data_IF_770062277835
#
_entry.id   IF_770062277835
#
_cell.length_a   1.000
_cell.length_b   1.000
_cell.length_c   1.000
_cell.angle_alpha   90.00
_cell.angle_beta   90.00
_cell.angle_gamma   90.00
#
_symmetry.space_group_name_H-M   'P 1'
#
loop_
_entity.id
_entity.type
_entity.pdbx_description
1 polymer ?
#
# COMPACT_ATOMS: atom_id res chain seq x y z
N UNK A 1 2.78 -6.72 5.74
CA UNK A 1 2.93 -5.27 6.41
C UNK A 1 3.36 -4.89 8.04
N UNK A 2 4.09 -5.87 8.28
CA UNK A 2 4.57 -6.19 9.32
C UNK A 2 5.70 -6.83 9.46
N UNK A 3 7.13 -6.49 8.52
CA UNK A 3 8.49 -7.67 8.58
C UNK A 3 9.57 -6.53 9.59
N UNK A 4 9.05 -5.22 9.93
CA UNK A 4 9.61 -4.26 10.70
C UNK A 4 9.76 -4.42 12.12
N UNK A 5 9.09 -5.20 12.86
CA UNK A 5 8.56 -5.95 13.90
C UNK A 5 9.78 -6.62 14.24
N UNK A 6 10.67 -6.44 15.10
CA UNK A 6 12.14 -7.48 16.36
C UNK A 6 11.01 -8.99 15.83
N UNK A 7 11.44 -9.85 15.85
CA UNK A 7 10.87 -11.18 15.61
C UNK A 7 10.48 -11.88 17.08
N UNK A 8 11.30 -11.23 17.50
CA UNK A 8 11.80 -11.76 18.80
C UNK A 8 10.74 -11.55 20.19
N UNK A 9 9.61 -10.28 19.63
CA UNK A 9 8.44 -10.06 20.51
C UNK A 9 7.47 -10.69 20.63
N UNK A 10 7.24 -11.36 19.77
CA UNK A 10 5.98 -12.51 19.18
C UNK A 10 6.25 -13.77 19.12
N UNK A 11 7.74 -14.39 18.86
CA UNK A 11 8.01 -15.40 18.79
C UNK A 11 7.19 -16.25 20.15
N UNK A 12 6.25 -17.39 20.08
CA UNK A 12 6.28 -18.54 19.20
C UNK A 12 5.28 -17.82 18.17
N UNK A 13 4.11 -17.28 18.44
CA UNK A 13 3.12 -16.57 17.48
C UNK A 13 3.01 -15.71 16.41
N UNK A 14 3.97 -15.89 16.03
CA UNK A 14 3.93 -15.22 14.22
C UNK A 14 2.75 -15.54 13.92
N UNK A 15 2.07 -16.54 13.73
CA UNK A 15 0.98 -17.02 12.95
C UNK A 15 0.10 -15.48 13.36
N UNK A 16 -0.06 -15.22 14.67
CA UNK A 16 -1.35 -14.03 14.64
C UNK A 16 -0.98 -12.88 13.71
N UNK A 17 0.09 -12.70 13.24
CA UNK A 17 0.43 -11.26 12.52
C UNK A 17 0.16 -11.97 11.06
N UNK A 18 -0.17 -13.23 10.32
CA UNK A 18 0.33 -13.89 8.81
C UNK A 18 -1.31 -13.82 9.21
N UNK A 19 -2.53 -14.74 9.86
CA UNK A 19 -3.70 -15.32 9.61
C UNK A 19 -4.27 -14.97 11.04
N UNK A 20 -5.29 -13.53 10.87
CA UNK A 20 -6.11 -13.04 11.26
C UNK A 20 -7.34 -13.79 12.06
N UNK A 21 -7.28 -15.04 11.22
CA UNK A 21 -8.50 -16.19 12.11
C UNK A 21 -7.75 -17.75 12.38
N UNK A 22 -6.09 -17.55 12.67
CA UNK A 22 -5.51 -18.70 13.06
C UNK A 22 -5.54 -18.72 14.48
N UNK A 23 -5.55 -19.44 15.39
CA UNK A 23 -5.23 -19.28 16.99
C UNK A 23 -4.79 -20.76 17.36
N UNK A 24 -4.20 -20.82 18.18
CA UNK A 24 -3.55 -21.92 19.21
C UNK A 24 -5.29 -22.29 20.66
N UNK A 25 -4.54 -23.18 20.60
CA UNK A 25 -5.68 -23.82 21.83
C UNK A 25 -5.52 -22.96 22.89
N UNK A 26 -3.79 -22.25 23.59
CA UNK A 26 -3.27 -21.75 24.21
C UNK A 26 -3.85 -20.39 24.05
N UNK A 27 -3.99 -19.40 23.03
CA UNK A 27 -4.56 -18.69 22.67
C UNK A 27 -6.00 -18.35 22.87
N UNK A 28 -6.62 -19.28 23.07
CA UNK A 28 -8.50 -19.43 23.18
C UNK A 28 -8.65 -19.73 24.62
N UNK A 29 -6.99 -20.30 25.39
CA UNK A 29 -7.55 -20.26 27.01
C UNK A 29 -7.14 -18.93 27.39
N UNK A 30 -6.54 -18.01 26.63
CA UNK A 30 -6.04 -16.55 27.32
C UNK A 30 -7.17 -15.57 26.76
N UNK A 31 -8.17 -15.83 25.71
CA UNK A 31 -9.02 -15.21 25.43
C UNK A 31 -10.58 -15.31 26.94
N UNK A 32 -10.00 -16.63 27.32
CA UNK A 32 -11.23 -16.79 28.24
C UNK A 32 -10.52 -16.02 29.86
N UNK A 33 -9.25 -16.35 29.55
CA UNK A 33 -8.94 -15.83 30.79
C UNK A 33 -8.85 -14.15 30.78
N UNK A 34 -9.17 -13.52 29.61
CA UNK A 34 -9.26 -11.85 29.25
C UNK A 34 -7.48 -11.15 28.90
N UNK A 35 -6.74 -12.34 29.37
CA UNK A 35 -4.84 -11.88 28.48
C UNK A 35 -4.97 -11.62 27.35
N UNK A 36 -5.22 -11.97 26.31
CA UNK A 36 -4.66 -11.83 25.14
C UNK A 36 -5.08 -10.63 24.18
N UNK A 37 -6.26 -10.06 24.96
CA UNK A 37 -6.42 -8.57 24.13
C UNK A 37 -5.08 -7.33 24.56
N UNK A 38 -5.27 -7.67 26.15
CA UNK A 38 -4.29 -6.66 26.91
C UNK A 38 -2.96 -6.86 26.29
N UNK A 39 -2.00 -7.91 26.10
CA UNK A 39 -0.64 -8.29 25.22
C UNK A 39 -1.19 -7.95 24.33
N UNK A 40 -1.44 -8.23 23.17
CA UNK A 40 -1.82 -7.53 21.36
C UNK A 40 -2.15 -6.12 21.70
N UNK A 41 -2.54 -5.85 22.45
CA UNK A 41 -2.38 -4.28 22.55
C UNK A 41 -1.20 -3.41 22.96
N UNK A 42 -0.52 -4.21 24.04
CA UNK A 42 0.75 -3.74 24.02
C UNK A 42 1.47 -3.52 23.09
N UNK A 43 1.88 -4.92 22.08
CA UNK A 43 2.42 -5.03 20.94
C UNK A 43 1.81 -4.05 19.99
N UNK A 44 0.61 -3.95 19.71
CA UNK A 44 0.40 -2.73 18.52
C UNK A 44 1.00 -1.25 19.31
N UNK A 45 0.60 -0.94 20.76
CA UNK A 45 1.46 0.45 20.99
C UNK A 45 3.09 0.63 21.09
N UNK A 46 3.71 -0.73 21.18
CA UNK A 46 4.72 -1.04 20.84
C UNK A 46 5.30 -0.65 19.85
N UNK A 47 4.79 -1.56 18.11
CA UNK A 47 4.50 -1.25 16.97
C UNK A 47 4.33 0.17 16.61
N UNK A 48 3.29 0.89 16.67
CA UNK A 48 2.81 1.75 16.48
C UNK A 48 3.95 3.38 16.86
N UNK A 49 4.46 3.12 18.27
CA UNK A 49 5.64 4.02 18.64
C UNK A 49 6.93 3.48 17.83
N UNK A 50 7.10 2.58 17.52
CA UNK A 50 8.20 2.33 16.89
C UNK A 50 8.24 2.96 15.10
N UNK A 51 7.31 2.47 14.36
CA UNK A 51 6.71 3.50 12.97
C UNK A 51 7.09 4.79 13.02
N UNK A 52 6.42 5.48 14.11
CA UNK A 52 6.76 7.15 14.60
C UNK A 52 7.81 7.15 14.73
N UNK A 53 9.08 6.69 15.14
CA UNK A 53 9.88 6.99 16.16
C UNK A 53 11.35 6.60 14.85
N UNK A 54 10.79 5.32 13.38
CA UNK A 54 12.03 5.13 12.87
C UNK A 54 11.94 5.69 11.69
N UNK A 55 12.66 6.48 11.14
CA UNK A 55 12.82 7.17 10.03
C UNK A 55 12.59 6.36 8.91
N UNK A 56 13.17 5.23 8.72
CA UNK A 56 12.74 3.98 7.80
C UNK A 56 11.12 3.34 7.50
N UNK A 57 10.80 3.33 8.59
CA UNK A 57 9.52 3.22 8.83
C UNK A 57 8.57 4.24 8.52
N UNK A 58 9.04 5.57 8.91
CA UNK A 58 8.29 6.71 8.56
C UNK A 58 7.70 6.71 7.16
N UNK A 59 9.08 6.57 5.92
CA UNK A 59 9.67 6.92 4.96
C UNK A 59 8.50 5.56 4.09
N UNK A 60 7.83 4.91 4.67
CA UNK A 60 6.67 3.61 4.31
C UNK A 60 5.12 4.54 4.15
N UNK A 61 5.32 5.24 5.11
CA UNK A 61 3.75 5.40 5.68
C UNK A 61 2.88 6.13 3.33
N UNK A 62 1.91 6.63 3.88
CA UNK A 62 0.77 6.86 3.02
C UNK A 62 0.97 8.44 2.59
N UNK A 63 0.65 9.39 1.62
CA UNK A 63 -0.26 10.79 1.31
C UNK A 63 -1.11 10.99 0.88
N UNK A 64 -2.54 11.24 2.04
CA UNK A 64 -3.67 11.36 1.63
C UNK A 64 -3.70 12.17 -0.09
N UNK A 65 -3.79 11.35 -1.02
CA UNK A 65 -4.20 12.27 -3.01
C UNK A 65 -5.14 13.26 -2.62
N UNK A 66 -6.23 13.23 -1.67
CA UNK A 66 -7.41 13.79 -1.54
C UNK A 66 -7.42 15.19 -0.93
N UNK A 67 -6.16 15.57 0.05
CA UNK A 67 -5.77 16.11 1.21
C UNK A 67 -4.41 16.77 0.63
N UNK A 68 -4.43 18.13 1.12
CA UNK A 68 -2.78 18.74 0.52
C UNK A 68 -2.11 19.04 1.73
N UNK A 69 -2.62 18.35 2.64
CA UNK A 69 -2.28 18.37 4.17
C UNK A 69 -1.05 17.79 4.21
N UNK A 70 -0.33 17.07 3.04
CA UNK A 70 1.63 16.92 3.39
C UNK A 70 1.19 15.71 4.40
N UNK A 71 0.59 15.32 5.35
CA UNK A 71 0.23 14.53 6.55
C UNK A 71 0.61 13.11 6.22
N UNK A 72 1.67 12.68 6.89
CA UNK A 72 1.71 11.48 6.32
C UNK A 72 0.61 10.18 7.10
N UNK A 73 0.06 9.41 6.79
CA UNK A 73 -0.51 8.33 7.30
C UNK A 73 -0.68 7.12 7.43
N UNK A 74 -0.87 6.36 8.21
CA UNK A 74 -0.72 4.05 8.02
C UNK A 74 -2.46 3.66 8.16
N UNK A 75 -1.94 3.04 7.49
CA UNK A 75 -3.19 1.73 7.49
C UNK A 75 -3.78 1.30 8.73
N UNK A 76 -2.80 1.39 9.57
CA UNK A 76 -3.10 0.80 11.00
C UNK A 76 -3.78 1.74 11.95
N UNK A 77 -4.14 3.14 11.40
CA UNK A 77 -4.63 4.36 11.86
C UNK A 77 -6.52 3.77 11.95
N UNK A 78 -6.90 3.14 12.17
CA UNK A 78 -8.02 2.62 11.79
C UNK A 78 -9.17 3.61 11.49
N UNK A 79 -9.05 4.22 12.61
CA UNK A 79 -9.87 5.36 12.51
C UNK A 79 -10.10 6.28 12.18
N UNK A 80 -8.86 6.75 11.32
CA UNK A 80 -8.78 8.19 10.99
C UNK A 80 -8.52 8.01 9.51
N UNK A 81 -7.99 6.37 8.71
CA UNK A 81 -7.53 6.33 7.27
C UNK A 81 -9.12 5.05 6.74
N UNK A 82 -9.11 5.05 5.30
CA UNK A 82 -9.31 3.99 5.10
C UNK A 82 -8.39 3.52 3.98
N UNK A 83 -8.35 2.49 3.94
CA UNK A 83 -7.87 1.74 2.62
C UNK A 83 -8.99 1.50 1.52
N UNK A 84 -8.56 1.22 -0.29
CA UNK A 84 -9.12 1.23 -1.07
C UNK A 84 -8.98 -0.35 -1.47
N UNK A 85 -9.70 -1.18 -1.16
CA UNK A 85 -9.82 -2.33 -1.44
C UNK A 85 -9.28 -2.85 -2.58
N UNK A 86 -9.33 -2.07 -3.53
CA UNK A 86 -8.69 -2.31 -5.35
C UNK A 86 -7.03 -1.98 -5.34
N UNK A 87 -6.87 -0.70 -5.08
CA UNK A 87 -5.81 -0.39 -5.55
C UNK A 87 -4.38 -0.34 -4.20
N UNK A 88 -5.24 -0.34 -2.88
CA UNK A 88 -4.35 -0.26 -1.81
C UNK A 88 -3.94 0.52 -1.10
N UNK A 89 -4.45 2.06 -1.99
CA UNK A 89 -3.99 3.61 -1.56
C UNK A 89 -4.98 3.76 -0.15
N UNK A 90 -3.99 4.72 0.70
CA UNK A 90 -4.81 4.84 1.64
C UNK A 90 -5.03 6.32 1.55
N UNK A 91 -6.28 6.54 2.40
CA UNK A 91 -6.68 7.84 2.41
C UNK A 91 -7.55 8.11 3.77
N UNK A 92 -7.83 9.86 4.42
CA UNK A 92 -7.92 9.99 5.58
C UNK A 92 -9.77 9.75 5.19
N UNK A 93 -10.30 9.15 6.45
CA UNK A 93 -11.64 8.43 6.64
C UNK A 93 -12.94 9.33 5.51
N UNK A 94 -12.89 10.48 5.89
CA UNK A 94 -13.05 11.33 5.77
C UNK A 94 -13.05 11.67 3.85
N UNK A 95 -12.12 12.17 3.69
CA UNK A 95 -11.42 12.17 2.29
C UNK A 95 -11.98 11.11 1.22
N UNK A 96 -11.84 9.63 1.88
CA UNK A 96 -12.32 8.77 1.18
C UNK A 96 -13.81 8.74 0.50
N UNK A 97 -14.55 8.90 1.54
CA UNK A 97 -15.82 8.96 1.92
C UNK A 97 -16.52 9.95 0.57
N UNK A 98 -15.56 11.12 0.78
CA UNK A 98 -16.24 12.46 -0.74
C UNK A 98 -15.25 11.60 -2.04
N UNK A 99 -13.95 11.26 -2.21
CA UNK A 99 -13.88 10.62 -3.13
C UNK A 99 -14.43 9.03 -3.75
N UNK A 100 -15.38 9.07 -3.82
CA UNK A 100 -16.03 8.01 -4.71
C UNK A 100 -16.73 7.94 -6.25
N UNK A 101 -16.33 6.85 -7.19
CA UNK A 101 -15.25 6.09 -6.66
C UNK A 101 -13.32 6.59 -6.58
N UNK A 102 -12.92 5.51 -6.24
CA UNK A 102 -11.28 6.26 -5.57
C UNK A 102 -10.64 6.59 -7.33
N UNK A 103 -9.96 8.16 -6.90
CA UNK A 103 -9.55 8.61 -7.72
C UNK A 103 -8.48 8.44 -8.12
N UNK A 104 -7.34 7.18 -7.37
CA UNK A 104 -6.12 6.52 -7.97
C UNK A 104 -6.70 5.20 -8.72
N UNK A 105 -7.98 4.76 -8.50
CA UNK A 105 -8.42 3.41 -9.36
C UNK A 105 -8.66 4.27 -10.77
N UNK A 106 -9.58 5.27 -10.98
CA UNK A 106 -10.32 5.81 -12.05
C UNK A 106 -9.40 6.08 -13.07
N UNK A 107 -7.88 7.05 -12.54
CA UNK A 107 -6.93 7.18 -13.02
C UNK A 107 -6.28 6.16 -14.15
N UNK A 108 -5.62 5.10 -13.18
CA UNK A 108 -5.50 3.34 -13.46
C UNK A 108 -5.86 3.18 -14.58
N UNK A 109 -7.63 2.94 -14.78
CA UNK A 109 -8.42 2.61 -15.45
C UNK A 109 -8.12 3.64 -16.88
N UNK A 110 -7.99 4.76 -16.48
CA UNK A 110 -8.08 5.92 -18.07
C UNK A 110 -6.43 5.70 -18.88
N UNK A 111 -5.31 5.04 -18.00
CA UNK A 111 -4.24 4.70 -18.14
C UNK A 111 -4.43 3.58 -18.98
N UNK A 112 -5.13 2.01 -18.67
CA UNK A 112 -5.61 1.16 -19.45
C UNK A 112 -6.14 1.37 -20.63
N UNK A 113 -7.44 2.22 -20.74
CA UNK A 113 -8.20 2.44 -21.85
C UNK A 113 -7.52 3.78 -22.58
N UNK A 114 -6.74 3.63 -22.62
CA UNK A 114 -5.91 4.79 -23.44
C UNK A 114 -5.12 3.71 -24.30
N UNK A 115 -5.81 3.46 -25.54
CA UNK A 115 -4.70 2.58 -26.67
C UNK A 115 -3.83 2.99 -26.61
N UNK A 116 -2.25 2.43 -26.78
CA UNK A 116 -1.08 2.50 -26.60
C UNK A 116 -1.05 3.32 -27.98
N UNK A 117 -1.46 4.79 -28.34
CA UNK A 117 -1.10 5.50 -29.69
C UNK A 117 0.11 5.61 -29.44
N UNK A 118 1.28 5.04 -30.73
CA UNK A 118 1.64 5.72 -31.17
C UNK A 118 3.53 5.28 -30.92
N UNK A 119 3.46 4.19 -31.23
CA UNK A 119 4.73 3.58 -31.64
C UNK A 119 4.24 2.15 -32.28
N UNK A 120 3.43 2.71 -33.38
CA UNK A 120 3.61 1.56 -34.64
C UNK A 120 5.19 2.26 -35.38
N UNK A 121 5.58 1.54 -35.95
CA UNK A 121 6.37 1.55 -36.83
C UNK A 121 5.76 1.37 -37.86
N UNK A 122 4.81 2.25 -38.96
CA UNK A 122 4.17 1.93 -39.75
C UNK A 122 5.36 2.68 -41.09
N UNK A 123 5.85 1.56 -41.10
CA UNK A 123 6.56 1.47 -42.32
C UNK A 123 5.33 1.73 -43.46
N UNK A 124 5.84 2.91 -44.36
CA UNK A 124 5.72 3.10 -45.49
C UNK A 124 6.25 4.23 -45.92
N UNK A 125 7.09 4.98 -45.64
CA UNK A 125 7.67 6.33 -46.37
C UNK A 125 7.76 5.99 -47.97
N UNK A 126 6.92 7.36 -48.31
CA UNK A 126 6.75 7.57 -49.96
C UNK A 126 7.79 8.08 -49.94
N UNK A 127 9.38 8.16 -50.27
CA UNK A 127 10.44 9.41 -50.01
C UNK A 127 11.79 8.87 -50.67
N UNK A 128 12.38 7.49 -50.60
CA UNK A 128 13.37 6.77 -50.58
C UNK A 128 14.28 7.90 -51.83
N UNK A 129 14.62 8.87 -51.35
CA UNK A 129 16.08 9.45 -52.87
C UNK A 129 16.93 8.27 -52.66
N UNK A 130 17.21 7.80 -53.34
CA UNK A 130 18.46 6.80 -53.53
C UNK A 130 19.55 7.83 -54.27
N UNK A 131 19.98 8.62 -53.21
CA UNK A 131 21.75 8.92 -54.22
C UNK A 131 22.26 7.94 -54.56
N UNK A 132 22.76 7.73 -55.70
CA UNK A 132 23.88 7.05 -56.08
C UNK A 132 25.50 7.35 -55.62
N UNK A 133 25.63 6.70 -54.73
CA UNK A 133 27.46 6.56 -54.13
C UNK A 133 28.15 6.56 -55.58
N UNK A 134 28.62 7.75 -56.26
CA UNK A 134 29.49 7.54 -57.40
C UNK A 134 30.89 6.74 -56.50
N UNK A 135 31.34 5.75 -57.38
CA UNK A 135 33.13 5.66 -57.01
C UNK A 135 33.65 6.17 -57.79
N UNK A 136 34.54 6.78 -57.45
CA UNK A 136 36.17 7.48 -58.02
C UNK A 136 36.99 7.98 -56.86
#
# INVERSE_FOLDING_TARGET
>A
MLVFLSPQRIFPREYLLQHIHLYSLADLQQVIDGKLAPFLSKVIKFASSHVYSCSQCREKGFICEMCQNGQVIYPFQESATKRCDVCGAVFHTECRQKAQPCPRCVRRELYHTRPSSFWSPDDHSPGCFTMPYQDT
#
